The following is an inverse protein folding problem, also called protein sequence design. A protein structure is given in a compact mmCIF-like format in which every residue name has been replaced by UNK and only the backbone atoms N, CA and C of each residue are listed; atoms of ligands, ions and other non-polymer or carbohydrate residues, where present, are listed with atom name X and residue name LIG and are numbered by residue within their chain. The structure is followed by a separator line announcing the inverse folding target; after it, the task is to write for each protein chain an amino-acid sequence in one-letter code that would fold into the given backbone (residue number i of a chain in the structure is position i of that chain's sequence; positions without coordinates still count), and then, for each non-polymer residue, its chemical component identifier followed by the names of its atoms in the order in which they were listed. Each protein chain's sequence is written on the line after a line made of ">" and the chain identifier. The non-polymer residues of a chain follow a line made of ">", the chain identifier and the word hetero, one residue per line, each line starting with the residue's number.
data_IF_807306583222
#
_entry.id   IF_807306583222
#
_cell.length_a   1.000
_cell.length_b   1.000
_cell.length_c   1.000
_cell.angle_alpha   90.00
_cell.angle_beta   90.00
_cell.angle_gamma   90.00
#
_symmetry.space_group_name_H-M   'P 1'
#
loop_
_entity.id
_entity.type
_entity.pdbx_description
1 polymer ?
#
# COMPACT_ATOMS: atom_id res chain seq x y z
N UNK A 1 -4.84 9.46 -16.50
CA UNK A 1 -3.96 9.36 -15.58
C UNK A 1 -3.20 10.18 -14.70
N UNK A 2 -3.00 11.55 -15.70
CA UNK A 2 -2.53 12.91 -15.05
C UNK A 2 -2.56 13.75 -14.18
N UNK A 3 -4.38 13.53 -13.91
CA UNK A 3 -5.47 14.62 -13.40
C UNK A 3 -5.35 13.93 -12.19
N UNK A 4 -5.46 12.27 -11.74
CA UNK A 4 -5.71 11.90 -10.24
C UNK A 4 -4.03 11.75 -9.73
N UNK A 5 -3.16 11.70 -10.87
CA UNK A 5 -1.60 12.73 -10.37
C UNK A 5 -1.45 13.96 -9.58
N UNK A 6 -1.96 14.70 -10.76
CA UNK A 6 -2.19 16.28 -10.35
C UNK A 6 -2.90 16.40 -9.30
N UNK A 7 -4.33 15.84 -8.52
CA UNK A 7 -4.72 16.26 -7.28
C UNK A 7 -3.73 15.31 -6.22
N UNK A 8 -3.46 14.28 -6.40
CA UNK A 8 -2.30 13.93 -5.12
C UNK A 8 -1.50 15.10 -5.51
N UNK A 9 -0.49 15.76 -5.84
CA UNK A 9 0.27 16.62 -6.06
C UNK A 9 0.40 17.86 -5.30
N UNK A 10 -1.42 18.38 -5.66
CA UNK A 10 -2.09 19.61 -5.20
C UNK A 10 -1.96 18.84 -3.52
N UNK A 11 -2.06 18.20 -2.82
CA UNK A 11 -2.38 17.74 -1.58
C UNK A 11 -1.06 16.90 -0.48
N UNK A 12 -0.28 17.39 -1.17
CA UNK A 12 1.55 16.62 -0.85
C UNK A 12 1.79 17.45 0.20
N UNK A 13 1.20 18.71 0.33
CA UNK A 13 1.69 19.63 1.08
C UNK A 13 1.56 19.48 3.18
N UNK A 14 0.54 18.37 2.60
CA UNK A 14 0.48 17.64 4.05
C UNK A 14 1.42 16.00 4.29
N UNK A 15 2.29 16.53 5.37
CA UNK A 15 3.59 15.46 5.42
C UNK A 15 2.86 14.31 6.18
N UNK A 16 1.63 14.39 6.70
CA UNK A 16 0.42 13.49 7.73
C UNK A 16 -1.25 13.84 7.22
N UNK A 17 -2.04 13.19 7.24
CA UNK A 17 -3.01 12.16 6.94
C UNK A 17 -4.07 11.74 7.86
N UNK A 18 -5.28 11.73 8.01
CA UNK A 18 -5.90 10.92 8.66
C UNK A 18 -6.18 9.37 7.46
N UNK A 19 -6.43 8.28 7.87
CA UNK A 19 -6.19 7.25 7.13
C UNK A 19 -7.01 7.67 5.98
N UNK A 20 -8.36 7.84 6.84
CA UNK A 20 -9.66 7.83 5.70
C UNK A 20 -9.15 8.74 4.23
N UNK A 21 -8.43 9.83 4.45
CA UNK A 21 -8.59 10.80 3.29
C UNK A 21 -7.73 9.78 2.09
N UNK A 22 -6.43 8.86 3.03
CA UNK A 22 -5.88 8.31 2.19
C UNK A 22 -6.57 7.23 0.52
N UNK A 23 -7.45 6.67 2.06
CA UNK A 23 -8.50 5.87 1.47
C UNK A 23 -9.31 5.97 0.32
N UNK A 24 -9.45 7.79 0.70
CA UNK A 24 -10.13 8.06 -0.21
C UNK A 24 -9.54 8.39 -1.89
N UNK A 25 -8.79 8.50 -1.51
CA UNK A 25 -7.62 8.60 -2.50
C UNK A 25 -7.13 7.11 -3.36
N UNK A 26 -7.25 6.19 -2.68
CA UNK A 26 -6.63 4.86 -3.39
C UNK A 26 -8.29 4.02 -3.94
N UNK A 27 -9.45 4.78 -3.30
CA UNK A 27 -10.75 3.95 -4.05
C UNK A 27 -10.77 4.84 -5.44
N UNK A 28 -10.56 6.38 -5.77
CA UNK A 28 -10.51 7.02 -6.86
C UNK A 28 -9.81 6.23 -8.03
N UNK A 29 -8.18 5.77 -7.09
CA UNK A 29 -7.29 5.22 -8.35
C UNK A 29 -7.76 3.87 -8.38
N UNK A 30 -8.40 3.21 -7.69
CA UNK A 30 -9.16 2.05 -7.74
C UNK A 30 -10.31 1.91 -8.95
N UNK A 31 -10.79 3.04 -8.63
CA UNK A 31 -12.04 3.65 -9.75
C UNK A 31 -11.81 3.28 -11.46
N UNK A 32 -10.44 4.47 -11.48
CA UNK A 32 -9.75 4.53 -12.38
C UNK A 32 -9.24 3.35 -12.82
N UNK A 33 -8.42 2.56 -12.38
CA UNK A 33 -8.10 1.08 -12.74
C UNK A 33 -9.34 0.17 -12.89
N UNK A 34 -10.52 0.19 -12.64
CA UNK A 34 -11.19 -0.53 -12.62
C UNK A 34 -12.25 -0.49 -14.24
N UNK A 35 -12.22 0.86 -14.43
CA UNK A 35 -13.16 1.20 -15.98
C UNK A 35 -11.80 1.22 -16.63
N UNK A 36 -10.83 0.86 -16.63
CA UNK A 36 -9.18 0.38 -17.39
C UNK A 36 -9.68 -0.83 -17.66
N UNK A 37 -9.73 -2.12 -16.91
CA UNK A 37 -9.35 -3.48 -16.99
C UNK A 37 -10.90 -3.75 -16.84
N UNK A 38 -12.04 -3.24 -16.92
CA UNK A 38 -13.17 -4.09 -16.45
C UNK A 38 -13.43 -5.12 -16.34
N UNK A 39 -14.13 -6.13 -16.46
CA UNK A 39 -14.64 -7.34 -15.74
C UNK A 39 -13.33 -8.11 -15.42
N UNK A 40 -12.63 -7.89 -15.71
CA UNK A 40 -10.66 -8.53 -15.48
C UNK A 40 -10.52 -7.96 -14.07
N UNK A 41 -11.09 -7.00 -13.45
CA UNK A 41 -10.55 -6.61 -12.26
C UNK A 41 -11.45 -6.42 -11.06
N UNK A 42 -11.26 -7.67 -9.92
CA UNK A 42 -11.83 -7.78 -9.07
C UNK A 42 -11.33 -7.59 -7.95
N UNK A 43 -11.55 -6.43 -7.13
CA UNK A 43 -11.10 -5.75 -5.59
C UNK A 43 -11.81 -5.91 -4.51
N UNK A 44 -11.30 -6.29 -3.69
CA UNK A 44 -11.98 -6.84 -2.10
C UNK A 44 -11.31 -5.43 -1.01
N UNK A 45 -12.21 -4.63 -0.64
CA UNK A 45 -11.54 -4.05 0.34
C UNK A 45 -12.43 -4.27 2.10
N UNK A 46 -11.26 -4.51 2.96
CA UNK A 46 -11.99 -4.93 3.98
C UNK A 46 -11.13 -3.84 5.01
N UNK A 47 -12.18 -2.82 5.51
CA UNK A 47 -11.76 -1.73 5.98
C UNK A 47 -12.20 -1.78 7.44
N UNK A 48 -11.46 -1.51 8.37
CA UNK A 48 -11.96 -1.22 9.98
C UNK A 48 -12.12 0.16 10.39
N UNK A 49 -13.47 0.31 10.53
CA UNK A 49 -13.90 1.84 10.43
C UNK A 49 -13.43 2.62 11.44
N UNK A 50 -12.96 1.93 12.54
CA UNK A 50 -12.55 2.84 13.86
C UNK A 50 -10.92 2.99 13.41
N UNK A 51 -10.54 2.76 12.29
CA UNK A 51 -8.78 3.19 12.18
C UNK A 51 -9.11 4.39 11.02
N UNK A 52 -10.41 4.91 10.65
CA UNK A 52 -9.80 6.19 9.39
C UNK A 52 -9.64 7.44 10.27
N UNK A 53 -9.24 7.92 11.60
CA UNK A 53 -8.99 8.71 12.11
C UNK A 53 -7.66 8.93 12.54
N UNK A 54 -7.21 7.25 12.21
CA UNK A 54 -5.64 7.51 12.68
C UNK A 54 -4.95 8.29 11.29
N UNK A 55 -4.09 8.97 12.11
CA UNK A 55 -3.08 9.82 11.70
C UNK A 55 -2.14 8.89 11.19
N UNK A 56 -1.62 9.34 10.25
CA UNK A 56 -0.65 8.43 9.06
C UNK A 56 0.23 9.33 8.32
N UNK A 57 1.98 9.10 7.83
CA UNK A 57 2.18 9.51 6.51
C UNK A 57 1.50 9.75 5.53
N UNK A 58 1.21 10.87 4.87
CA UNK A 58 0.81 10.61 3.39
C UNK A 58 0.89 9.90 2.39
N UNK A 59 0.68 9.01 1.76
CA UNK A 59 0.71 8.07 0.56
C UNK A 59 1.73 7.10 0.99
N UNK A 60 1.71 6.43 2.13
CA UNK A 60 2.11 5.56 2.95
C UNK A 60 1.59 3.86 2.58
N UNK A 61 0.33 3.96 1.94
CA UNK A 61 -0.57 2.43 2.02
C UNK A 61 -0.80 2.60 0.28
N UNK A 62 -0.52 3.85 -0.67
CA UNK A 62 -0.93 4.20 -1.79
C UNK A 62 0.24 3.23 -2.87
N UNK A 63 1.38 3.17 -2.55
CA UNK A 63 2.02 2.43 -3.19
C UNK A 63 1.81 1.39 -3.26
N UNK A 64 1.41 0.18 -2.18
CA UNK A 64 1.03 -1.26 -2.06
C UNK A 64 0.08 -1.77 -2.92
N UNK A 65 -1.00 -0.33 -2.85
CA UNK A 65 -2.15 -0.60 -3.81
C UNK A 65 -1.40 -0.42 -5.64
N UNK A 66 -0.11 0.29 -5.59
CA UNK A 66 -0.05 0.65 -6.71
C UNK A 66 0.41 -0.69 -7.47
N UNK A 67 1.56 -0.70 -6.31
CA UNK A 67 2.44 -2.38 -6.92
C UNK A 67 1.56 -3.78 -6.94
N UNK A 68 0.55 -4.10 -6.45
CA UNK A 68 -0.55 -5.21 -6.57
C UNK A 68 -1.51 -4.79 -7.92
N UNK A 69 -1.31 -3.82 -8.46
CA UNK A 69 -2.04 -2.95 -9.88
C UNK A 69 -1.21 -3.44 -11.02
N UNK A 70 -0.06 -2.83 -10.72
CA UNK A 70 1.30 -3.04 -12.25
C UNK A 70 2.09 -4.41 -12.30
N UNK A 71 2.43 -4.98 -10.95
CA UNK A 71 3.30 -5.96 -11.13
C UNK A 71 2.09 -7.06 -10.85
N UNK A 72 1.13 -6.92 -10.36
CA UNK A 72 -0.13 -8.26 -9.57
C UNK A 72 -0.61 -8.39 -11.04
N UNK A 73 -2.14 -8.01 -10.90
CA UNK A 73 -3.15 -7.89 -11.91
C UNK A 73 -2.67 -8.42 -13.24
N UNK A 74 -2.22 -6.76 -13.38
CA UNK A 74 -1.92 -6.33 -14.65
C UNK A 74 -1.13 -7.68 -15.61
N UNK A 75 -0.24 -8.46 -15.47
CA UNK A 75 0.49 -9.58 -15.40
C UNK A 75 -0.90 -11.11 -15.52
N UNK A 76 -1.56 -10.89 -14.82
CA UNK A 76 -2.58 -11.81 -15.05
C UNK A 76 -2.77 -12.71 -16.57
N UNK A 77 -3.46 -13.79 -16.93
CA UNK A 77 -4.36 -13.89 -17.80
C UNK A 77 -6.09 -14.25 -17.10
N UNK A 78 -6.85 -13.58 -17.72
CA UNK A 78 -7.72 -13.80 -17.22
C UNK A 78 -8.41 -12.85 -15.86
N UNK A 79 -8.47 -13.26 -14.85
CA UNK A 79 -9.34 -11.80 -13.99
C UNK A 79 -7.90 -11.75 -12.67
N UNK A 80 -7.48 -10.73 -12.49
CA UNK A 80 -6.66 -9.95 -11.90
C UNK A 80 -7.70 -9.92 -10.21
N UNK A 81 -6.78 -10.56 -9.02
CA UNK A 81 -7.44 -9.99 -8.00
C UNK A 81 -6.94 -8.99 -6.73
N UNK A 82 -7.31 -8.43 -6.29
CA UNK A 82 -6.67 -7.57 -5.18
C UNK A 82 -7.64 -7.85 -3.86
N UNK A 83 -6.60 -7.66 -2.74
CA UNK A 83 -7.52 -8.04 -1.80
C UNK A 83 -6.40 -7.08 -0.66
N UNK A 84 -7.50 -5.37 -0.18
CA UNK A 84 -6.83 -4.86 0.40
C UNK A 84 -7.47 -4.86 2.05
N UNK A 85 -6.64 -5.19 2.80
CA UNK A 85 -7.40 -5.95 4.54
C UNK A 85 -6.41 -4.40 5.15
N UNK A 86 -7.17 -3.99 6.16
CA UNK A 86 -6.55 -2.92 7.13
C UNK A 86 -7.64 -3.09 8.55
N UNK A 87 -6.87 -3.49 9.25
CA UNK A 87 -6.91 -4.07 10.54
C UNK A 87 -6.27 -3.01 11.98
N UNK A 88 -7.17 -2.79 12.91
CA UNK A 88 -5.71 -2.11 13.92
C UNK A 88 -5.74 -3.25 15.25
N UNK A 89 -4.53 -3.05 15.81
CA UNK A 89 -4.07 -3.90 16.41
C UNK A 89 -3.78 -2.95 17.99
N UNK A 90 -3.59 -3.58 19.28
CA UNK A 90 -2.92 -2.61 20.06
C UNK A 90 -2.34 -1.85 19.79
N UNK A 91 -0.67 -2.25 19.70
CA UNK A 91 0.21 -1.18 19.28
C UNK A 91 0.45 -0.67 17.85
N UNK A 92 -0.23 -1.09 16.31
CA UNK A 92 -0.07 -1.03 14.91
C UNK A 92 -1.65 -0.71 14.44
N UNK A 93 -1.19 -0.08 13.18
CA UNK A 93 -2.04 -0.25 12.25
C UNK A 93 -1.45 -1.48 11.82
N UNK A 94 -2.39 -2.39 11.07
CA UNK A 94 -1.75 -3.07 9.89
C UNK A 94 -2.29 -3.57 8.60
N UNK A 95 -1.76 -2.73 7.39
CA UNK A 95 -2.08 -2.75 6.19
C UNK A 95 -1.63 -4.07 5.33
N UNK A 96 -2.58 -4.89 4.47
CA UNK A 96 -1.76 -5.70 4.12
C UNK A 96 -2.59 -5.64 2.74
N UNK A 97 -2.29 -5.83 1.42
CA UNK A 97 -2.04 -5.88 0.05
C UNK A 97 -1.66 -7.02 -0.46
N UNK A 98 -2.83 -8.13 -0.95
CA UNK A 98 -2.22 -9.35 -1.96
C UNK A 98 -3.04 -9.30 -2.84
N UNK A 99 -2.43 -9.73 -3.86
CA UNK A 99 -2.66 -10.11 -5.45
C UNK A 99 -2.66 -11.79 -5.80
N UNK A 100 -3.24 -11.83 -6.88
CA UNK A 100 -2.98 -13.04 -7.55
C UNK A 100 -2.26 -13.26 -8.49
N UNK A 101 -1.20 -12.16 -8.57
CA UNK A 101 -0.34 -12.15 -9.69
C UNK A 101 0.87 -13.37 -9.97
N UNK A 102 1.95 -12.68 -10.67
CA UNK A 102 3.03 -14.12 -10.73
C UNK A 102 3.92 -14.08 -9.38
N UNK A 103 3.59 -13.02 -8.39
CA UNK A 103 4.64 -13.20 -7.21
C UNK A 103 5.99 -12.16 -7.50
N UNK A 104 6.71 -11.73 -6.32
CA UNK A 104 8.02 -11.73 -6.77
C UNK A 104 8.63 -12.86 -6.89
N UNK A 105 10.00 -11.97 -8.13
CA UNK A 105 10.64 -13.06 -8.53
C UNK A 105 12.27 -13.80 -7.48
N UNK A 106 12.13 -14.66 -7.87
CA UNK A 106 13.13 -15.32 -6.87
C UNK A 106 14.31 -14.69 -6.40
N UNK A 107 15.24 -14.60 -5.35
CA UNK A 107 15.77 -13.55 -4.73
C UNK A 107 15.73 -11.60 -4.95
N UNK A 108 13.94 -11.25 -4.86
CA UNK A 108 13.60 -10.22 -4.96
C UNK A 108 14.15 -9.52 -3.46
N UNK A 109 14.75 -8.41 -3.50
CA UNK A 109 14.80 -7.41 -2.61
C UNK A 109 14.64 -5.98 -2.89
N UNK A 110 13.87 -5.08 -1.69
CA UNK A 110 13.50 -3.71 -2.02
C UNK A 110 14.67 -2.67 -2.63
N UNK A 111 15.84 -3.35 -2.63
CA UNK A 111 17.16 -2.47 -3.24
C UNK A 111 17.43 -3.30 -4.71
N UNK A 112 16.76 -3.89 -5.52
CA UNK A 112 16.91 -4.44 -6.81
C UNK A 112 15.96 -3.13 -7.13
N UNK A 113 16.78 -2.49 -8.31
CA UNK A 113 16.48 -1.38 -8.82
C UNK A 113 15.06 -1.16 -10.04
N UNK A 114 14.69 -2.69 -10.23
CA UNK A 114 14.01 -2.75 -11.58
C UNK A 114 12.92 -2.30 -11.46
N UNK A 115 12.01 -3.33 -10.04
CA UNK A 115 10.61 -2.91 -9.36
C UNK A 115 10.28 -2.75 -8.06
N UNK A 116 11.44 -2.23 -7.07
CA UNK A 116 11.06 -2.10 -5.77
C UNK A 116 10.78 -0.57 -5.57
N UNK A 117 10.82 0.43 -6.58
CA UNK A 117 10.78 2.03 -5.83
C UNK A 117 10.07 2.44 -5.01
N UNK A 118 8.86 1.84 -5.55
CA UNK A 118 7.75 2.12 -4.89
C UNK A 118 7.52 1.91 -3.14
N UNK A 119 7.86 0.36 -3.05
CA UNK A 119 8.04 0.12 -1.89
C UNK A 119 9.20 0.35 -1.00
N UNK A 120 10.41 0.27 -1.67
CA UNK A 120 11.51 1.42 -1.22
C UNK A 120 11.55 1.92 -0.39
N UNK A 121 10.60 3.34 -1.65
CA UNK A 121 10.45 4.43 -0.85
C UNK A 121 9.47 4.69 0.59
N UNK A 122 8.55 3.46 0.35
CA UNK A 122 7.48 3.34 1.51
C UNK A 122 8.23 3.31 2.80
N UNK A 123 9.31 1.83 2.51
CA UNK A 123 10.12 1.23 3.66
C UNK A 123 10.81 2.47 4.20
N UNK A 124 11.38 3.15 3.55
CA UNK A 124 12.28 4.06 3.67
C UNK A 124 11.78 5.64 4.67
N UNK A 125 10.70 5.95 3.75
CA UNK A 125 10.04 6.91 4.66
C UNK A 125 9.22 6.34 6.27
N UNK A 126 8.94 5.02 6.04
CA UNK A 126 8.00 4.52 7.30
C UNK A 126 9.14 4.55 8.76
N UNK A 127 10.86 4.01 8.11
CA UNK A 127 11.55 4.18 8.99
C UNK A 127 11.90 5.61 9.32
N UNK A 128 11.89 6.54 8.43
CA UNK A 128 12.34 8.02 8.75
C UNK A 128 10.84 8.75 9.90
N UNK A 129 10.08 7.76 10.16
CA UNK A 129 8.80 8.53 10.63
C UNK A 129 8.95 7.40 11.68
N UNK A 130 9.16 6.22 12.23
CA UNK A 130 9.13 5.39 13.00
C UNK A 130 10.10 4.66 13.12
N UNK A 131 11.21 4.88 12.62
CA UNK A 131 12.56 4.12 13.51
C UNK A 131 12.37 2.56 12.92
N UNK A 132 12.94 2.32 13.69
CA UNK A 132 12.62 0.49 13.93
C UNK A 132 10.90 -0.52 14.34
N UNK A 133 10.15 0.57 15.08
CA UNK A 133 8.46 0.18 15.12
C UNK A 133 7.82 0.16 13.95
N UNK A 134 8.20 1.22 13.00
CA UNK A 134 7.45 0.82 11.58
C UNK A 134 8.27 -0.44 10.76
N UNK A 135 7.43 -1.26 10.04
CA UNK A 135 7.48 -2.27 9.06
C UNK A 135 7.06 -2.48 7.79
N UNK A 136 7.92 -2.90 6.87
CA UNK A 136 6.90 -3.17 5.81
C UNK A 136 7.93 -4.81 5.50
N UNK A 137 7.02 -6.07 4.86
CA UNK A 137 7.22 -6.98 5.03
C UNK A 137 6.54 -7.04 2.68
N UNK A 138 7.46 -8.07 2.51
CA UNK A 138 6.77 -8.55 1.17
C UNK A 138 6.84 -10.33 1.01
N UNK A 139 6.27 -11.01 1.02
CA UNK A 139 6.12 -12.07 0.52
C UNK A 139 5.67 -12.63 -0.70
N UNK A 140 5.88 -14.13 -0.89
CA UNK A 140 5.02 -14.78 -2.27
C UNK A 140 3.79 -15.86 -1.53
N UNK A 141 2.79 -15.56 -1.52
CA UNK A 141 1.67 -16.53 -1.32
C UNK A 141 1.29 -17.42 -1.86
N UNK A 142 0.30 -18.02 -1.69
CA UNK A 142 0.03 -19.36 -2.90
C UNK A 142 -0.64 -19.18 -4.00
N UNK A 143 -1.43 -17.97 -4.23
CA UNK A 143 -1.93 -17.30 -5.15
C UNK A 143 -0.99 -16.28 -5.96
N UNK A 144 -0.25 -15.46 -5.44
CA UNK A 144 0.27 -14.06 -5.98
C UNK A 144 1.34 -13.49 -4.84
N UNK A 145 1.25 -12.10 -4.96
CA UNK A 145 2.88 -11.25 -4.27
C UNK A 145 1.87 -10.85 -2.53
N UNK A 146 2.08 -11.22 -1.73
CA UNK A 146 1.29 -9.90 -0.41
C UNK A 146 2.66 -8.75 0.64
N UNK A 147 2.08 -7.79 -0.22
CA UNK A 147 2.96 -6.83 0.80
C UNK A 147 1.97 -6.27 1.89
N UNK A 148 2.71 -6.36 3.22
CA UNK A 148 2.13 -5.86 4.85
C UNK A 148 2.83 -4.94 4.90
N UNK A 149 2.19 -3.66 5.91
CA UNK A 149 2.94 -2.54 6.19
C UNK A 149 2.67 -2.55 7.81
N UNK A 150 2.90 -2.42 8.54
CA UNK A 150 2.96 -2.33 9.84
C UNK A 150 3.25 -0.21 10.43
N UNK A 151 2.34 0.15 10.77
CA UNK A 151 2.31 1.64 11.36
C UNK A 151 1.90 1.46 12.85
N UNK A 152 2.85 1.80 13.76
CA UNK A 152 2.84 1.89 15.18
C UNK A 152 1.25 3.25 15.15
N UNK A 153 0.65 2.85 16.10
CA UNK A 153 0.01 3.20 17.14
C UNK A 153 0.61 3.91 18.38
N UNK A 154 0.61 5.52 18.67
CA UNK A 154 0.67 6.08 19.78
C UNK A 154 2.24 7.12 19.44
N UNK A 155 2.84 7.38 20.65
CA UNK A 155 4.38 8.21 20.60
C UNK A 155 5.26 7.93 19.36
N UNK A 156 5.62 8.71 18.72
CA UNK A 156 6.77 8.48 17.80
C UNK A 156 8.14 7.72 18.55
N UNK A 157 8.60 6.55 18.71
CA UNK A 157 9.27 6.37 19.36
C UNK A 157 10.26 6.21 18.63
N UNK A 158 12.13 6.86 18.43
CA UNK A 158 12.84 7.25 17.98
C UNK A 158 13.12 6.14 18.64
N UNK A 159 14.02 5.45 18.01
CA UNK A 159 15.33 4.13 17.98
C UNK A 159 16.17 4.66 18.70
N UNK A 160 16.70 4.75 19.68
CA UNK A 160 17.92 5.42 20.50
C UNK A 160 18.89 4.67 19.61
N UNK A 161 19.81 5.28 19.09
CA UNK A 161 20.92 5.25 18.55
C UNK A 161 21.85 4.24 19.00
#
# INVERSE_FOLDING_TARGET
>A
LADVFRYTLSRSDKEWVPLSEEMEFIQAYLAVERARFGPRLEIEVQFDETTRDLIIPTMIVQPLVENAVKHGTARVVGIGRIWINITAHEACLLVTVRDNGPGFPAGFTLDTEAQGHGLRNTRDRLQGHYGCAGDLRWENGPMGAQVSLEIPRGTRQRCAS
#
